data_IF_474150037501
#
_entry.id   IF_474150037501
#
_cell.length_a   1.000
_cell.length_b   1.000
_cell.length_c   1.000
_cell.angle_alpha   90.00
_cell.angle_beta   90.00
_cell.angle_gamma   90.00
#
_symmetry.space_group_name_H-M   'P 1'
#
loop_
_entity.id
_entity.type
_entity.pdbx_description
1 polymer ?
#
# COMPACT_ATOMS: atom_id res chain seq x y z
N UNK A 1 -22.49 9.22 -22.03
CA UNK A 1 -22.34 9.99 -21.06
C UNK A 1 -21.22 9.15 -19.98
N UNK A 2 -20.28 10.30 -19.39
CA UNK A 2 -19.78 9.37 -18.18
C UNK A 2 -20.32 9.35 -17.06
N UNK A 3 -20.17 7.56 -16.57
CA UNK A 3 -21.28 7.30 -15.40
C UNK A 3 -20.62 8.09 -14.46
N UNK A 4 -20.97 8.78 -13.46
CA UNK A 4 -20.25 9.17 -12.31
C UNK A 4 -19.71 8.49 -11.59
N UNK A 5 -18.25 9.26 -11.27
CA UNK A 5 -17.19 8.65 -10.49
C UNK A 5 -18.25 8.30 -9.09
N UNK A 6 -18.20 6.75 -9.19
CA UNK A 6 -19.16 6.06 -8.34
C UNK A 6 -17.98 6.02 -7.01
N UNK A 7 -17.99 6.97 -5.79
CA UNK A 7 -17.70 6.96 -4.82
C UNK A 7 -17.86 5.39 -4.10
N UNK A 8 -16.68 5.27 -3.23
CA UNK A 8 -16.66 4.17 -1.44
C UNK A 8 -18.04 4.86 -0.73
N UNK A 9 -18.87 4.66 -0.89
CA UNK A 9 -20.16 4.75 0.65
C UNK A 9 -19.54 4.47 1.65
N UNK A 10 -18.99 5.24 2.57
CA UNK A 10 -18.94 4.26 4.25
C UNK A 10 -19.48 3.35 4.99
N UNK A 11 -20.56 2.86 4.16
CA UNK A 11 -21.25 1.49 4.48
C UNK A 11 -20.54 0.59 3.96
N UNK A 12 -20.13 0.89 2.14
CA UNK A 12 -19.37 -0.52 1.44
C UNK A 12 -17.99 -0.16 2.47
N UNK A 13 -17.66 0.60 2.59
CA UNK A 13 -15.75 0.98 3.12
C UNK A 13 -15.64 0.18 4.52
N UNK A 14 -16.76 0.53 5.24
CA UNK A 14 -16.85 -0.61 6.42
C UNK A 14 -17.20 -2.48 6.42
N UNK A 15 -18.05 -2.46 5.81
CA UNK A 15 -18.36 -3.85 4.95
C UNK A 15 -17.44 -3.87 4.60
N UNK A 16 -16.50 -3.74 3.62
CA UNK A 16 -14.77 -4.29 3.09
C UNK A 16 -14.37 -4.88 4.49
N UNK A 17 -13.39 -3.76 5.00
CA UNK A 17 -13.14 -3.97 6.11
C UNK A 17 -13.24 -4.81 7.23
N UNK A 18 -14.90 -5.46 7.30
CA UNK A 18 -14.85 -6.47 8.03
C UNK A 18 -15.19 -8.15 7.65
N UNK A 19 -15.77 -7.80 6.27
CA UNK A 19 -15.61 -8.82 5.88
C UNK A 19 -13.87 -9.44 5.37
N UNK A 20 -13.08 -8.59 4.80
CA UNK A 20 -11.16 -8.79 5.05
C UNK A 20 -10.99 -9.35 6.56
N UNK A 21 -11.46 -8.72 7.61
CA UNK A 21 -10.92 -9.49 8.80
C UNK A 21 -11.89 -10.53 9.17
N UNK A 22 -12.94 -10.77 8.84
CA UNK A 22 -13.53 -12.44 8.88
C UNK A 22 -12.72 -14.01 7.54
N UNK A 23 -12.28 -12.85 6.92
CA UNK A 23 -12.03 -14.04 5.69
C UNK A 23 -10.65 -13.76 5.18
N UNK A 24 -9.83 -13.38 6.56
CA UNK A 24 -8.24 -13.19 6.53
C UNK A 24 -7.58 -13.96 5.88
N UNK A 25 -7.83 -15.73 5.78
CA UNK A 25 -7.30 -16.62 5.60
C UNK A 25 -7.51 -16.93 3.99
N UNK A 26 -8.73 -16.17 3.16
CA UNK A 26 -8.52 -16.22 2.00
C UNK A 26 -7.35 -15.42 0.92
N UNK A 27 -6.44 -14.69 1.86
CA UNK A 27 -5.57 -13.15 1.53
C UNK A 27 -4.13 -13.90 1.88
N UNK A 28 -4.03 -15.33 2.35
CA UNK A 28 -2.83 -15.64 2.93
C UNK A 28 -1.34 -15.80 1.71
N UNK A 29 -1.87 -16.27 0.76
CA UNK A 29 -1.57 -16.09 -0.51
C UNK A 29 -1.26 -17.73 -1.05
N UNK A 30 -1.69 -18.60 -0.19
CA UNK A 30 -1.81 -19.97 -0.87
C UNK A 30 -2.69 -20.26 -2.21
N UNK A 31 -2.15 -20.84 -3.45
CA UNK A 31 -3.05 -21.15 -4.29
C UNK A 31 -4.15 -20.11 -5.05
N UNK A 32 -3.54 -19.11 -5.33
CA UNK A 32 -4.40 -18.07 -5.75
C UNK A 32 -6.00 -17.64 -5.40
N UNK A 33 -5.83 -17.91 -3.92
CA UNK A 33 -7.03 -17.63 -3.04
C UNK A 33 -7.31 -16.01 -2.98
N UNK A 34 -6.39 -15.21 -3.20
CA UNK A 34 -6.29 -13.62 -3.21
C UNK A 34 -7.53 -13.21 -4.59
N UNK A 35 -7.22 -13.73 -5.51
CA UNK A 35 -8.37 -13.22 -6.97
C UNK A 35 -9.71 -14.08 -6.47
N UNK A 36 -10.01 -15.14 -5.97
CA UNK A 36 -11.11 -16.11 -5.40
C UNK A 36 -11.56 -14.98 -4.44
N UNK A 37 -11.02 -14.37 -2.74
CA UNK A 37 -11.34 -13.62 -2.35
C UNK A 37 -11.71 -12.90 -2.57
N UNK A 38 -11.22 -11.64 -3.59
CA UNK A 38 -11.97 -10.82 -4.22
C UNK A 38 -13.22 -10.98 -4.72
N UNK A 39 -13.28 -12.21 -5.51
CA UNK A 39 -14.81 -12.06 -6.65
C UNK A 39 -15.92 -13.13 -5.23
N UNK A 40 -15.20 -13.65 -4.41
CA UNK A 40 -15.69 -13.68 -3.29
C UNK A 40 -16.89 -12.43 -2.23
N UNK A 41 -15.88 -11.95 -1.82
CA UNK A 41 -16.20 -10.72 -1.52
C UNK A 41 -17.70 -10.10 -2.32
N UNK A 42 -17.61 -10.38 -3.53
CA UNK A 42 -18.58 -9.48 -4.32
C UNK A 42 -19.94 -10.44 -4.08
N UNK A 43 -19.77 -11.65 -4.63
CA UNK A 43 -20.90 -12.41 -4.40
C UNK A 43 -21.41 -12.15 -2.78
N UNK A 44 -20.62 -11.92 -1.86
CA UNK A 44 -21.29 -12.54 -0.78
C UNK A 44 -21.96 -10.87 -0.57
N UNK A 45 -21.51 -10.08 -0.98
CA UNK A 45 -21.52 -8.28 -0.42
C UNK A 45 -22.72 -7.65 -1.60
N UNK A 46 -23.29 -7.98 -2.61
CA UNK A 46 -23.91 -7.55 -3.97
C UNK A 46 -24.95 -7.19 -3.26
N UNK A 47 -25.65 -7.52 -2.34
CA UNK A 47 -26.93 -7.12 -1.44
C UNK A 47 -26.60 -5.75 -0.09
N UNK A 48 -25.30 -5.79 -0.20
CA UNK A 48 -24.93 -4.74 0.97
C UNK A 48 -24.16 -3.41 0.29
N UNK A 49 -23.56 -3.33 -0.80
CA UNK A 49 -22.60 -2.91 -1.83
C UNK A 49 -23.84 -1.96 -2.16
N UNK A 50 -23.56 -0.72 -2.26
CA UNK A 50 -24.18 0.45 -3.12
C UNK A 50 -23.38 1.03 -4.67
N UNK A 51 -24.30 -0.11 -5.22
CA UNK A 51 -24.11 -0.01 -7.13
C UNK A 51 -22.72 -1.24 -7.31
N UNK A 52 -22.58 -1.35 -8.46
CA UNK A 52 -21.88 -2.17 -9.62
C UNK A 52 -19.85 -2.30 -8.92
N UNK A 53 -19.64 -2.51 -7.87
CA UNK A 53 -18.14 -2.47 -7.39
C UNK A 53 -17.87 -3.96 -8.07
N UNK A 54 -16.67 -3.64 -8.90
CA UNK A 54 -15.92 -4.60 -9.29
C UNK A 54 -14.40 -5.11 -8.42
N UNK A 55 -14.42 -6.24 -8.05
CA UNK A 55 -13.74 -6.95 -7.79
C UNK A 55 -12.25 -6.64 -7.32
N UNK A 56 -11.95 -5.87 -8.88
CA UNK A 56 -10.63 -5.02 -8.77
C UNK A 56 -10.90 -3.47 -8.09
N UNK A 57 -11.98 -3.50 -8.06
CA UNK A 57 -12.05 -1.85 -7.53
C UNK A 57 -11.64 -1.60 -6.03
N UNK A 58 -12.68 -3.40 -5.57
CA UNK A 58 -12.40 -3.62 -3.90
C UNK A 58 -11.21 -3.72 -3.61
N UNK A 59 -10.13 -4.63 -4.07
CA UNK A 59 -8.72 -4.80 -4.28
C UNK A 59 -8.15 -3.39 -4.27
N UNK A 60 -8.20 -2.61 -5.12
CA UNK A 60 -7.62 -1.34 -5.31
C UNK A 60 -7.77 -0.33 -3.80
N UNK A 61 -9.18 -0.14 -3.57
CA UNK A 61 -9.56 0.55 -2.36
C UNK A 61 -8.90 -0.18 -1.21
N UNK A 62 -9.22 -1.66 -0.75
CA UNK A 62 -8.02 -1.98 0.34
C UNK A 62 -6.74 -1.83 0.87
N UNK A 63 -6.21 -1.83 -0.90
CA UNK A 63 -4.98 -1.07 -0.75
C UNK A 63 -4.69 0.16 -0.58
N UNK A 64 -5.43 1.00 -0.95
CA UNK A 64 -5.28 2.63 -0.51
C UNK A 64 -5.82 2.53 0.77
N UNK A 65 -6.45 1.91 1.67
CA UNK A 65 -6.67 1.87 2.92
C UNK A 65 -5.79 1.75 4.32
N UNK A 66 -5.00 0.18 3.54
CA UNK A 66 -3.66 0.04 4.06
C UNK A 66 -2.35 0.30 3.98
N UNK A 67 -2.26 1.64 3.09
CA UNK A 67 -1.32 2.56 2.54
C UNK A 67 -1.61 3.89 3.46
N UNK A 68 -2.96 4.47 3.97
CA UNK A 68 -3.07 5.33 4.36
C UNK A 68 -2.64 5.07 6.22
N UNK A 69 -3.84 3.09 6.42
CA UNK A 69 -2.90 3.22 7.85
C UNK A 69 -1.80 3.33 7.99
N UNK A 70 -0.89 2.16 7.55
CA UNK A 70 0.26 2.54 7.78
C UNK A 70 1.14 3.54 7.54
N UNK A 71 0.71 4.81 6.31
CA UNK A 71 1.64 6.52 7.04
C UNK A 71 1.02 6.44 8.35
N UNK A 72 0.03 6.67 8.65
CA UNK A 72 -1.12 7.03 9.82
C UNK A 72 -0.01 6.44 10.95
N UNK A 73 -0.26 5.07 11.41
CA UNK A 73 1.07 4.59 12.31
C UNK A 73 1.91 4.51 12.52
N UNK A 74 2.99 5.08 11.04
CA UNK A 74 4.11 5.35 11.01
C UNK A 74 4.58 7.00 11.82
N UNK A 75 3.56 7.76 11.44
CA UNK A 75 3.68 9.12 11.80
C UNK A 75 3.32 9.18 13.09
N UNK A 76 2.36 7.78 13.96
CA UNK A 76 1.98 8.01 15.14
C UNK A 76 3.11 7.64 15.87
N UNK A 77 4.32 6.81 15.58
CA UNK A 77 5.90 6.65 16.39
C UNK A 77 6.29 7.80 16.30
N UNK A 78 6.38 8.37 15.33
CA UNK A 78 7.44 9.51 14.99
C UNK A 78 7.28 10.92 15.65
N UNK A 79 5.74 11.29 15.29
CA UNK A 79 5.18 12.84 15.72
C UNK A 79 4.15 12.02 16.78
N UNK A 80 3.67 12.29 17.95
CA UNK A 80 3.16 11.91 19.09
C UNK A 80 1.70 12.85 19.25
N UNK A 81 2.19 13.81 18.58
CA UNK A 81 0.45 14.88 18.10
C UNK A 81 -0.51 14.37 17.06
N UNK A 82 0.12 13.57 16.48
CA UNK A 82 -0.72 12.94 15.11
C UNK A 82 -1.51 11.75 15.97
N UNK A 83 -2.62 12.09 16.08
CA UNK A 83 -4.20 11.01 16.77
C UNK A 83 -4.58 10.02 15.41
N UNK A 84 -3.79 9.12 15.17
CA UNK A 84 -4.06 8.22 14.25
C UNK A 84 -5.73 7.34 14.21
N UNK A 85 -6.22 7.59 15.85
CA UNK A 85 -7.78 7.27 16.22
C UNK A 85 -8.80 8.16 15.31
N UNK A 86 -8.39 9.06 15.30
CA UNK A 86 -9.31 10.33 14.68
C UNK A 86 -9.78 9.57 13.00
N UNK A 87 -8.73 8.65 12.08
CA UNK A 87 -9.57 8.18 11.13
C UNK A 87 -10.76 7.02 11.47
N UNK A 88 -11.80 7.31 11.29
CA UNK A 88 -12.69 6.28 12.03
C UNK A 88 -12.76 5.04 11.66
N UNK A 89 -11.88 4.59 10.59
CA UNK A 89 -11.17 2.99 10.09
C UNK A 89 -10.12 2.70 10.79
N UNK A 90 -9.42 3.55 11.24
CA UNK A 90 -7.83 3.16 12.04
C UNK A 90 -8.07 2.03 12.90
N UNK A 91 -9.08 1.79 13.93
CA UNK A 91 -9.39 0.55 14.80
C UNK A 91 -9.48 -0.55 14.37
N UNK A 92 -10.55 -0.20 13.16
CA UNK A 92 -10.78 -1.86 12.15
C UNK A 92 -9.67 -2.26 11.32
N UNK A 93 -8.81 -1.27 10.45
CA UNK A 93 -7.84 -1.19 9.83
C UNK A 93 -6.77 -2.10 10.25
N UNK A 94 -6.28 -1.61 11.61
CA UNK A 94 -5.41 -1.96 12.83
C UNK A 94 -5.67 -3.32 12.92
N UNK A 95 -6.93 -4.39 13.46
CA UNK A 95 -7.57 -5.27 13.55
C UNK A 95 -6.98 -6.39 12.40
N UNK A 96 -7.62 -5.58 11.22
CA UNK A 96 -7.72 -6.25 9.90
C UNK A 96 -6.27 -6.56 8.86
N UNK A 97 -5.06 -6.10 9.85
CA UNK A 97 -4.14 -5.81 9.28
C UNK A 97 -2.96 -6.58 9.91
N UNK A 98 -2.82 -6.09 10.90
CA UNK A 98 -2.08 -6.67 12.28
C UNK A 98 -2.21 -7.73 12.52
N UNK A 99 -3.89 -8.11 12.87
CA UNK A 99 -4.33 -9.45 13.34
C UNK A 99 -5.07 -8.80 14.13
N UNK A 100 -5.46 -9.84 15.14
CA UNK A 100 -5.42 -9.84 16.84
C UNK A 100 -4.45 -10.43 17.36
N UNK A 101 -3.54 -9.82 18.44
CA UNK A 101 -2.99 -10.25 19.46
C UNK A 101 -2.75 -11.17 19.97
N UNK A 102 -4.31 -11.78 20.06
CA UNK A 102 -4.55 -13.09 21.19
C UNK A 102 -4.55 -13.86 20.32
N UNK A 103 -5.11 -14.21 18.88
CA UNK A 103 -5.52 -15.51 18.13
C UNK A 103 -4.15 -16.26 18.00
N UNK A 104 -3.35 -16.92 18.67
CA UNK A 104 -2.52 -17.41 18.54
C UNK A 104 -3.74 -19.02 18.17
N UNK A 105 -4.26 -19.37 16.89
CA UNK A 105 -4.64 -20.55 15.80
C UNK A 105 -5.23 -20.02 14.52
N UNK A 106 -5.04 -20.08 13.77
CA UNK A 106 -5.44 -19.68 12.52
C UNK A 106 -6.34 -21.01 12.15
N UNK A 107 -8.08 -20.57 12.39
CA UNK A 107 -8.62 -21.84 12.18
C UNK A 107 -8.21 -22.58 10.59
N UNK A 108 -7.72 -23.80 11.02
CA UNK A 108 -7.01 -24.65 10.17
C UNK A 108 -8.34 -25.14 8.91
N UNK A 109 -8.23 -25.00 7.97
CA UNK A 109 -9.12 -25.33 7.00
C UNK A 109 -9.85 -26.72 7.14
N UNK A 110 -10.71 -27.01 7.27
CA UNK A 110 -11.74 -28.33 7.41
C UNK A 110 -11.50 -28.75 6.20
N UNK A 111 -10.47 -29.53 5.90
CA UNK A 111 -9.79 -30.65 4.92
C UNK A 111 -10.98 -31.03 3.58
N UNK A 112 -11.63 -30.41 2.69
CA UNK A 112 -12.68 -30.57 1.78
C UNK A 112 -11.62 -32.59 1.34
N UNK A 113 -12.02 -33.08 2.08
CA UNK A 113 -11.73 -34.72 1.57
C UNK A 113 -12.18 -34.62 -0.03
N UNK A 114 -11.73 -36.07 -0.56
CA UNK A 114 -11.83 -36.45 -1.50
C UNK A 114 -12.17 -35.66 -3.53
N UNK A 115 -11.20 -35.65 -4.39
CA UNK A 115 -11.17 -35.74 -5.51
C UNK A 115 -9.50 -36.00 -5.75
N UNK A 116 -9.53 -37.53 -5.65
CA UNK A 116 -7.94 -38.22 -5.86
C UNK A 116 -9.06 -39.20 -7.09
N UNK A 117 -9.00 -38.90 -8.52
CA UNK A 117 -9.31 -40.09 -9.63
C UNK A 117 -9.05 -38.99 -11.19
N UNK A 118 -7.96 -38.63 -11.52
CA UNK A 118 -7.44 -38.46 -12.80
C UNK A 118 -7.40 -39.39 -13.70
N UNK A 119 -8.32 -39.29 -14.81
CA UNK A 119 -8.20 -40.36 -15.94
C UNK A 119 -6.72 -39.52 -16.71
N UNK A 120 -6.21 -40.90 -16.96
CA UNK A 120 -4.90 -40.78 -18.05
C UNK A 120 -5.62 -40.48 -19.64
N UNK A 121 -5.15 -39.53 -19.66
CA UNK A 121 -5.34 -39.27 -21.37
C UNK A 121 -3.65 -39.11 -21.63
N UNK A 122 -3.61 -39.85 -22.33
CA UNK A 122 -2.14 -40.42 -23.02
C UNK A 122 -2.02 -39.17 -24.34
N UNK A 123 -1.97 -38.31 -24.28
CA UNK A 123 -1.68 -37.08 -25.88
C UNK A 123 -0.27 -36.97 -26.04
N UNK A 124 0.14 -37.15 -27.24
CA UNK A 124 1.63 -37.20 -27.33
C UNK A 124 1.69 -35.79 -27.84
N UNK A 125 2.91 -35.28 -27.47
CA UNK A 125 3.69 -33.85 -27.49
C UNK A 125 3.91 -33.47 -28.87
N UNK A 126 2.94 -33.17 -29.92
CA UNK A 126 3.41 -32.32 -31.20
C UNK A 126 3.80 -30.50 -30.45
N UNK A 127 4.83 -29.96 -30.18
CA UNK A 127 5.59 -28.70 -30.26
C UNK A 127 5.19 -28.28 -31.31
N UNK A 128 4.03 -27.57 -31.24
CA UNK A 128 4.24 -26.59 -32.41
C UNK A 128 3.77 -24.87 -31.41
N UNK A 129 5.14 -24.08 -31.94
CA UNK A 129 5.76 -23.11 -31.25
C UNK A 129 4.22 -22.04 -31.79
N UNK A 130 3.52 -21.43 -30.98
CA UNK A 130 1.97 -20.63 -31.44
C UNK A 130 3.02 -19.20 -31.05
N UNK A 131 2.91 -18.00 -31.26
CA UNK A 131 3.23 -16.70 -31.21
C UNK A 131 2.27 -16.57 -31.21
N UNK A 132 1.84 -15.95 -29.82
CA UNK A 132 0.09 -15.59 -29.25
C UNK A 132 0.60 -13.89 -29.30
N UNK A 133 -0.40 -13.33 -30.15
CA UNK A 133 -0.37 -11.80 -30.09
C UNK A 133 -0.81 -11.28 -28.66
N UNK A 134 -0.48 -10.24 -28.16
CA UNK A 134 -0.78 -9.84 -26.93
C UNK A 134 -2.56 -9.05 -27.19
N UNK A 135 -3.52 -9.74 -27.07
CA UNK A 135 -4.62 -8.74 -27.11
C UNK A 135 -5.65 -10.02 -27.31
N UNK A 136 -6.28 -9.95 -25.83
CA UNK A 136 -8.03 -10.55 -26.09
C UNK A 136 -8.11 -11.92 -25.85
N UNK A 137 -8.47 -12.23 -24.02
CA UNK A 137 -9.19 -13.38 -24.28
C UNK A 137 -9.11 -14.82 -24.51
N UNK A 138 -8.44 -15.39 -23.77
CA UNK A 138 -8.09 -16.69 -23.44
C UNK A 138 -9.29 -17.16 -22.63
N UNK A 139 -10.29 -16.34 -21.92
CA UNK A 139 -11.14 -16.45 -20.73
C UNK A 139 -12.61 -17.03 -21.49
N UNK A 140 -12.99 -16.87 -22.77
CA UNK A 140 -13.90 -16.90 -23.43
C UNK A 140 -14.25 -18.78 -23.99
N UNK A 141 -12.58 -19.28 -24.06
CA UNK A 141 -12.84 -20.53 -24.59
C UNK A 141 -13.06 -21.79 -23.30
N UNK A 142 -13.24 -21.21 -21.90
CA UNK A 142 -13.39 -22.20 -20.93
C UNK A 142 -14.65 -22.22 -20.53
N UNK A 143 -15.97 -21.36 -20.99
CA UNK A 143 -17.32 -21.32 -20.61
C UNK A 143 -18.29 -22.02 -21.10
N UNK A 144 -17.82 -22.40 -22.53
CA UNK A 144 -18.85 -23.62 -22.96
C UNK A 144 -18.46 -24.79 -23.11
N UNK A 145 -18.08 -25.22 -22.10
CA UNK A 145 -17.73 -26.97 -21.69
C UNK A 145 -18.31 -27.06 -20.51
N UNK A 146 -19.84 -26.89 -20.75
CA UNK A 146 -21.01 -27.52 -19.79
C UNK A 146 -21.41 -29.35 -19.71
N UNK A 147 -20.60 -30.17 -19.26
CA UNK A 147 -21.10 -31.14 -19.45
C UNK A 147 -21.96 -31.58 -18.36
N UNK A 148 -23.32 -32.10 -19.03
CA UNK A 148 -24.13 -32.67 -18.68
C UNK A 148 -24.27 -34.18 -18.12
N UNK A 149 -24.65 -34.11 -17.04
CA UNK A 149 -24.44 -35.41 -15.95
C UNK A 149 -25.85 -36.27 -16.20
N UNK A 150 -25.41 -36.99 -16.87
CA UNK A 150 -26.98 -38.07 -17.35
C UNK A 150 -27.01 -39.30 -16.48
N UNK A 151 -28.09 -39.15 -15.60
CA UNK A 151 -28.87 -40.26 -14.77
C UNK A 151 -28.76 -41.37 -15.69
N UNK A 152 -29.32 -42.41 -14.42
CA UNK A 152 -29.41 -43.88 -13.69
C UNK A 152 -28.59 -44.96 -14.93
N UNK A 153 -27.41 -45.84 -13.98
CA UNK A 153 -27.17 -47.17 -14.51
C UNK A 153 -27.56 -48.17 -13.07
N UNK A 154 -28.90 -48.50 -12.85
CA UNK A 154 -29.27 -49.40 -11.54
C UNK A 154 -28.42 -50.65 -12.45
N UNK A 155 -27.67 -51.24 -11.70
CA UNK A 155 -26.89 -52.75 -11.63
C UNK A 155 -26.96 -53.21 -10.77
N UNK A 156 -27.94 -54.84 -10.75
CA UNK A 156 -28.15 -55.81 -9.72
C UNK A 156 -27.34 -56.68 -8.50
N UNK A 157 -27.11 -56.22 -7.52
CA UNK A 157 -27.39 -57.48 -7.00
C UNK A 157 -26.48 -58.70 -7.76
N UNK A 158 -25.52 -58.74 -6.69
CA UNK A 158 -24.67 -60.27 -6.47
C UNK A 158 -23.51 -60.45 -5.48
N UNK A 159 -25.14 -60.84 -4.04
CA UNK A 159 -24.67 -61.60 -2.99
C UNK A 159 -23.99 -62.44 -3.75
N UNK A 160 -22.80 -63.27 -3.11
CA UNK A 160 -23.06 -64.46 -2.24
C UNK A 160 -21.93 -64.16 -0.95
N UNK A 161 -22.74 -64.42 0.16
CA UNK A 161 -22.57 -64.81 1.46
C UNK A 161 -21.76 -66.21 1.10
N UNK A 162 -20.58 -66.35 2.10
CA UNK A 162 -19.69 -67.40 2.60
C UNK A 162 -18.78 -67.17 3.33
N UNK A 163 -18.33 -66.87 4.32
CA UNK A 163 -17.20 -66.87 5.36
C UNK A 163 -16.67 -68.13 5.47
N UNK A 164 -15.21 -68.57 4.85
CA UNK A 164 -14.66 -70.08 5.24
C UNK A 164 -12.94 -69.36 6.07
N UNK A 165 -12.98 -68.85 6.73
CA UNK A 165 -12.10 -68.42 7.76
C UNK A 165 -11.51 -70.23 8.46
N UNK A 166 -10.01 -70.92 7.58
CA UNK A 166 -9.46 -71.55 8.11
C UNK A 166 -8.40 -71.41 7.34
N UNK A 167 -7.47 -71.53 8.56
CA UNK A 167 -5.91 -72.38 9.01
C UNK A 167 -4.55 -71.88 7.97
N UNK A 168 -3.99 -71.25 8.61
CA UNK A 168 -2.46 -70.71 8.44
C UNK A 168 -2.03 -71.73 8.15
N UNK A 169 -1.25 -71.25 6.64
CA UNK A 169 -0.34 -72.55 5.98
C UNK A 169 0.85 -71.45 5.23
N UNK A 170 1.93 -70.85 6.29
CA UNK A 170 2.93 -70.20 6.15
C UNK A 170 3.85 -71.12 5.16
N UNK A 171 3.14 -71.07 4.12
CA UNK A 171 4.08 -71.85 2.76
C UNK A 171 5.46 -70.45 2.02
N UNK A 172 6.31 -70.68 2.80
CA UNK A 172 7.17 -69.67 2.41
C UNK A 172 7.43 -69.79 0.76
N UNK A 173 6.72 -69.15 -0.36
CA UNK A 173 6.35 -69.14 -1.45
C UNK A 173 7.65 -67.74 -1.88
N UNK A 174 8.74 -68.79 -2.63
CA UNK A 174 9.62 -68.30 -3.07
C UNK A 174 8.89 -68.07 -4.59
N UNK A 175 8.57 -66.71 -4.44
CA UNK A 175 8.42 -65.87 -5.20
C UNK A 175 9.16 -66.01 -6.99
N UNK A 176 8.48 -66.16 -7.56
CA UNK A 176 8.70 -66.88 -8.93
C UNK A 176 9.80 -65.79 -9.68
N UNK A 177 10.63 -66.01 -10.55
CA UNK A 177 11.62 -64.77 -10.63
C UNK A 177 11.00 -64.34 -11.65
N UNK A 178 9.98 -64.30 -12.39
CA UNK A 178 9.02 -63.64 -13.18
C UNK A 178 8.80 -62.55 -12.05
N UNK A 179 7.52 -63.00 -10.72
CA UNK A 179 7.10 -61.96 -9.99
C UNK A 179 8.12 -60.50 -10.08
N UNK A 180 9.17 -61.34 -9.26
CA UNK A 180 10.42 -60.44 -8.90
C UNK A 180 10.84 -59.39 -10.16
N UNK A 181 10.60 -60.02 -11.48
CA UNK A 181 11.08 -58.59 -12.55
C UNK A 181 10.05 -57.79 -12.81
N UNK A 182 9.11 -58.30 -12.79
CA UNK A 182 7.36 -57.26 -12.59
C UNK A 182 7.70 -56.56 -12.02
N UNK A 183 7.99 -56.72 -10.64
CA UNK A 183 8.04 -55.88 -9.54
C UNK A 183 9.20 -54.42 -9.95
N UNK A 184 10.80 -55.10 -10.23
CA UNK A 184 11.45 -54.51 -10.59
C UNK A 184 10.93 -53.35 -11.82
N UNK A 185 10.17 -54.35 -12.30
CA UNK A 185 9.89 -53.18 -13.64
C UNK A 185 8.84 -51.88 -13.16
N UNK A 186 7.74 -52.15 -12.82
CA UNK A 186 6.45 -51.16 -11.62
C UNK A 186 7.53 -50.28 -10.97
N UNK A 187 8.79 -50.87 -10.56
CA UNK A 187 9.67 -49.76 -9.32
C UNK A 187 10.24 -48.64 -10.36
N UNK A 188 10.95 -49.44 -11.27
CA UNK A 188 11.45 -48.53 -12.26
C UNK A 188 10.92 -47.77 -13.36
N UNK A 189 9.44 -48.05 -13.39
CA UNK A 189 8.47 -47.04 -14.13
C UNK A 189 8.53 -46.05 -13.16
N UNK A 190 7.86 -46.12 -12.05
CA UNK A 190 7.57 -45.49 -10.81
C UNK A 190 8.68 -44.55 -10.18
N UNK A 191 10.25 -44.69 -10.81
CA UNK A 191 11.28 -43.98 -10.32
C UNK A 191 11.39 -43.29 -11.39
N UNK A 192 11.11 -43.32 -12.45
CA UNK A 192 11.32 -42.28 -14.10
C UNK A 192 10.19 -41.67 -13.66
N UNK A 193 8.91 -42.12 -13.58
CA UNK A 193 7.76 -40.69 -13.11
C UNK A 193 7.92 -39.62 -12.47
N UNK A 194 8.55 -40.15 -10.91
CA UNK A 194 8.97 -39.51 -10.12
C UNK A 194 10.19 -38.57 -10.26
N UNK A 195 11.58 -39.34 -10.88
CA UNK A 195 12.28 -38.42 -12.08
C UNK A 195 11.65 -37.14 -12.83
N UNK A 196 11.28 -36.86 -13.55
CA UNK A 196 10.48 -36.36 -14.30
C UNK A 196 9.61 -35.50 -13.34
N UNK A 197 9.04 -35.58 -12.34
CA UNK A 197 8.03 -34.65 -11.99
C UNK A 197 9.49 -33.74 -11.36
N UNK A 198 10.49 -34.20 -10.43
CA UNK A 198 11.36 -33.42 -9.92
C UNK A 198 11.76 -32.93 -10.82
N UNK A 199 12.36 -33.05 -12.00
CA UNK A 199 13.12 -32.32 -13.01
C UNK A 199 12.18 -30.98 -13.51
N UNK A 200 11.31 -31.66 -13.88
CA UNK A 200 10.08 -30.34 -13.73
C UNK A 200 10.15 -28.93 -12.48
N UNK A 201 10.02 -29.80 -11.22
CA UNK A 201 9.76 -28.84 -10.30
C UNK A 201 11.09 -27.93 -9.86
N UNK A 202 12.13 -28.75 -10.15
CA UNK A 202 13.11 -28.27 -10.38
C UNK A 202 13.67 -26.73 -11.15
N UNK A 203 13.32 -27.51 -12.88
CA UNK A 203 13.24 -26.44 -13.89
C UNK A 203 12.08 -25.04 -13.43
N UNK A 204 10.83 -24.99 -12.63
CA UNK A 204 10.33 -24.20 -12.17
C UNK A 204 11.13 -23.33 -11.13
N UNK A 205 11.53 -23.91 -9.96
CA UNK A 205 12.39 -23.17 -9.41
C UNK A 205 13.52 -22.07 -9.65
N UNK A 206 14.15 -22.96 -10.63
CA UNK A 206 15.18 -22.08 -11.30
C UNK A 206 14.67 -20.66 -12.02
N UNK A 207 13.40 -20.88 -12.59
CA UNK A 207 12.44 -19.60 -13.14
C UNK A 207 12.25 -18.84 -11.89
N UNK A 208 11.81 -19.44 -10.92
CA UNK A 208 11.65 -18.86 -9.41
C UNK A 208 12.62 -17.53 -9.11
N UNK A 209 13.81 -18.23 -9.09
CA UNK A 209 14.97 -18.09 -8.83
C UNK A 209 15.45 -16.86 -9.30
N UNK A 210 15.50 -16.68 -10.35
CA UNK A 210 15.98 -15.78 -11.98
C UNK A 210 14.67 -14.18 -11.68
N UNK A 211 13.65 -14.49 -11.57
CA UNK A 211 12.63 -13.74 -11.14
C UNK A 211 12.92 -13.06 -9.82
N UNK A 212 13.45 -13.69 -8.83
CA UNK A 212 13.84 -13.03 -7.46
C UNK A 212 15.07 -12.79 -7.48
N UNK A 213 15.94 -12.75 -8.32
CA UNK A 213 16.91 -12.30 -8.49
C UNK A 213 16.65 -10.51 -9.35
N UNK A 214 15.67 -10.88 -10.40
CA UNK A 214 15.55 -9.56 -11.43
C UNK A 214 14.67 -8.88 -10.54
N UNK A 215 14.29 -8.84 -9.04
CA UNK A 215 13.20 -8.30 -8.08
C UNK A 215 13.99 -7.51 -6.98
N UNK A 216 15.21 -8.36 -6.38
CA UNK A 216 16.31 -7.79 -5.84
C UNK A 216 16.97 -6.88 -6.21
N UNK A 217 17.16 -6.81 -7.76
CA UNK A 217 18.33 -5.87 -8.58
C UNK A 217 17.41 -4.57 -8.55
N UNK A 218 16.29 -4.34 -8.34
CA UNK A 218 15.07 -3.42 -9.09
C UNK A 218 14.95 -2.92 -7.75
N UNK A 219 14.48 -3.82 -6.52
CA UNK A 219 14.76 -3.16 -5.44
C UNK A 219 16.04 -2.66 -4.69
N UNK A 220 16.83 -2.93 -5.26
CA UNK A 220 18.43 -2.45 -4.52
C UNK A 220 18.42 -1.05 -5.06
N UNK A 221 18.13 -0.85 -6.24
CA UNK A 221 18.62 0.99 -7.33
C UNK A 221 17.03 1.95 -6.46
N UNK A 222 16.22 0.60 -5.98
CA UNK A 222 15.30 1.54 -5.79
C UNK A 222 15.80 2.14 -4.13
N UNK A 223 16.16 1.22 -3.22
CA UNK A 223 16.76 1.38 -2.34
C UNK A 223 18.10 2.53 -2.30
N UNK A 224 18.98 2.61 -3.10
CA UNK A 224 19.85 3.42 -3.87
C UNK A 224 19.43 4.97 -4.08
N UNK A 225 17.90 5.13 -4.59
CA UNK A 225 17.53 6.21 -4.61
C UNK A 225 16.93 6.64 -3.58
N UNK A 226 16.21 6.16 -2.75
CA UNK A 226 15.92 6.92 -1.39
C UNK A 226 17.07 7.36 -0.76
N UNK A 227 18.08 6.40 -0.87
CA UNK A 227 19.32 6.80 0.31
C UNK A 227 19.31 8.17 -0.41
N UNK A 228 19.15 8.42 -2.00
CA UNK A 228 19.86 9.82 -2.24
C UNK A 228 19.35 10.77 -1.46
N UNK A 229 17.91 10.56 -1.97
CA UNK A 229 16.69 11.38 -1.27
C UNK A 229 16.73 11.73 -0.05
N UNK A 230 16.90 10.80 0.61
CA UNK A 230 16.76 10.84 2.47
C UNK A 230 18.54 12.21 2.70
N UNK A 231 19.25 11.44 1.77
CA UNK A 231 20.35 12.57 1.93
C UNK A 231 20.88 13.87 1.41
N UNK A 232 19.35 14.24 0.23
CA UNK A 232 19.38 15.46 0.00
C UNK A 232 18.65 16.24 0.79
N UNK A 233 17.65 15.85 1.54
CA UNK A 233 16.36 16.07 2.82
C UNK A 233 17.49 16.63 3.69
N UNK A 234 18.23 16.02 4.09
CA UNK A 234 19.05 16.21 4.75
C UNK A 234 19.71 17.82 5.05
N UNK A 235 20.37 17.57 3.59
CA UNK A 235 20.77 18.99 3.01
C UNK A 235 20.02 20.00 3.35
N UNK A 236 18.76 19.79 2.42
CA UNK A 236 17.95 20.89 2.62
C UNK A 236 17.40 21.23 4.06
N UNK A 237 17.29 20.52 5.25
CA UNK A 237 16.86 20.69 6.60
C UNK A 237 18.06 21.56 7.11
N UNK A 238 19.20 21.24 6.73
CA UNK A 238 20.74 22.42 7.58
C UNK A 238 20.47 23.40 6.49
N UNK A 239 19.98 23.29 5.27
CA UNK A 239 20.09 25.11 4.60
C UNK A 239 19.15 25.94 5.28
N UNK A 240 17.70 24.99 5.58
CA UNK A 240 17.15 25.70 6.33
C UNK A 240 17.07 26.71 7.77
N UNK A 241 18.04 25.73 8.24
CA UNK A 241 18.26 26.07 9.76
C UNK A 241 19.04 27.18 9.89
N UNK A 242 20.25 27.27 8.92
CA UNK A 242 21.07 28.16 8.14
C UNK A 242 20.33 29.12 8.15
N UNK A 243 19.06 29.72 6.99
CA UNK A 243 18.52 30.63 6.71
C UNK A 243 17.67 31.02 7.99
N UNK A 244 17.17 30.24 9.00
CA UNK A 244 16.41 30.66 9.92
C UNK A 244 17.53 31.19 10.73
N UNK A 245 18.86 30.62 11.17
CA UNK A 245 19.59 31.33 12.20
C UNK A 245 20.13 33.01 11.11
N UNK A 246 20.15 32.82 9.92
CA UNK A 246 20.63 34.24 9.66
C UNK A 246 19.05 35.13 9.29
N UNK A 247 18.06 34.58 9.62
CA UNK A 247 16.88 35.40 9.76
C UNK A 247 16.58 35.90 10.98
N UNK A 248 17.28 35.37 12.15
CA UNK A 248 17.23 35.41 13.42
C UNK A 248 18.08 36.79 14.11
N UNK A 249 19.55 36.34 13.44
CA UNK A 249 20.51 37.21 14.00
C UNK A 249 20.31 39.12 13.24
N UNK A 250 19.42 38.91 11.97
CA UNK A 250 18.80 40.11 11.38
C UNK A 250 17.74 40.50 11.61
N UNK A 251 16.98 40.39 12.51
CA UNK A 251 15.66 40.61 13.20
C UNK A 251 16.49 41.34 14.66
N UNK A 252 17.77 40.55 15.49
CA UNK A 252 18.27 40.95 16.62
C UNK A 252 18.92 42.38 16.15
N UNK A 253 19.49 42.75 14.73
CA UNK A 253 19.36 43.67 14.50
C UNK A 253 19.06 45.09 13.92
N UNK A 254 18.13 44.41 13.43
CA UNK A 254 17.05 45.61 13.15
C UNK A 254 16.14 46.13 14.71
N UNK A 255 16.07 44.88 15.67
CA UNK A 255 15.55 45.16 16.99
C UNK A 255 16.49 46.49 17.67
N UNK A 256 17.97 46.67 17.46
CA UNK A 256 19.10 47.24 17.76
C UNK A 256 18.85 48.27 17.24
N UNK A 257 18.76 48.54 16.42
CA UNK A 257 18.52 49.95 15.09
C UNK A 257 17.56 50.50 15.75
N UNK A 258 16.18 49.81 15.98
CA UNK A 258 15.25 50.42 15.87
C UNK A 258 15.28 51.25 17.57
N UNK A 259 16.00 50.53 18.51
CA UNK A 259 16.31 51.42 19.75
C UNK A 259 17.38 51.89 19.75
N UNK A 260 17.84 52.24 18.75
CA UNK A 260 18.84 53.32 18.69
C UNK A 260 18.78 54.63 18.29
N UNK A 261 17.51 54.23 17.31
CA UNK A 261 16.54 55.30 16.79
C UNK A 261 15.82 55.88 17.69
N UNK A 262 14.88 55.12 18.21
CA UNK A 262 14.28 55.92 19.49
C UNK A 262 15.28 56.43 20.77
N UNK A 263 16.29 56.29 21.11
CA UNK A 263 17.01 57.04 21.83
C UNK A 263 17.23 57.98 21.24
N UNK A 264 17.52 58.48 20.06
CA UNK A 264 17.95 59.41 18.89
C UNK A 264 16.51 60.47 19.21
N UNK A 265 15.83 59.82 18.69
CA UNK A 265 14.32 60.66 18.92
C UNK A 265 14.30 61.31 19.78
N UNK A 266 14.78 60.39 21.02
CA UNK A 266 14.08 61.24 22.36
C UNK A 266 14.80 62.15 22.62
N UNK A 267 16.82 61.96 22.06
CA UNK A 267 17.23 62.92 22.65
C UNK A 267 17.61 63.69 22.02
N UNK A 268 16.60 63.87 20.85
CA UNK A 268 16.71 65.39 19.97
C UNK A 268 15.10 65.84 20.05
N UNK A 269 14.14 65.03 21.04
CA UNK A 269 12.59 65.82 21.58
C UNK A 269 13.18 66.28 22.53
N UNK A 270 14.15 65.89 23.67
CA UNK A 270 14.76 66.37 24.53
C UNK A 270 15.22 67.77 24.67
N UNK A 271 16.01 68.11 23.53
CA UNK A 271 17.14 69.20 22.70
C UNK A 271 15.79 70.05 22.26
N UNK A 272 14.79 69.75 21.80
CA UNK A 272 13.77 70.56 21.41
C UNK A 272 12.74 70.93 22.23
N UNK A 273 12.61 70.49 23.31
CA UNK A 273 11.89 70.94 25.10
C UNK A 273 12.79 71.87 25.17
N UNK A 274 13.70 71.65 25.78
CA UNK A 274 15.04 72.81 26.25
C UNK A 274 14.75 73.81 25.55
N UNK A 275 14.98 73.70 24.08
CA UNK A 275 14.92 74.99 23.43
C UNK A 275 13.49 75.96 23.57
N UNK A 276 12.62 75.15 23.59
CA UNK A 276 11.10 75.80 23.74
C UNK A 276 11.35 76.58 25.56
N UNK A 277 11.53 75.59 26.47
CA UNK A 277 11.53 75.98 27.81
C UNK A 277 12.48 77.53 27.71
N UNK A 278 13.64 77.32 26.90
CA UNK A 278 14.11 78.22 26.84
C UNK A 278 13.58 79.72 26.16
N UNK A 279 12.47 80.42 26.77
CA UNK A 279 11.77 81.10 26.80
C UNK A 279 12.87 82.36 25.89
N UNK A 280 13.56 82.76 25.33
CA UNK A 280 14.34 83.66 25.14
C UNK A 280 13.39 84.68 24.21
N UNK A 281 13.23 85.35 25.49
CA UNK A 281 12.37 86.94 24.89
C UNK A 281 13.25 87.47 23.72
N UNK A 282 13.77 87.25 23.03
CA UNK A 282 14.46 88.08 21.65
C UNK A 282 13.37 88.36 20.84
N UNK A 283 12.23 89.38 20.96
CA UNK A 283 11.99 89.96 20.03
C UNK A 283 12.71 91.25 18.99
N UNK A 284 14.04 90.79 19.68
CA UNK A 284 14.84 91.60 18.77
C UNK A 284 16.02 90.91 17.92
N UNK A 285 15.81 89.59 17.77
CA UNK A 285 16.17 88.97 16.95
C UNK A 285 16.31 89.08 15.51
N UNK A 286 17.11 89.57 14.47
CA UNK A 286 17.41 89.99 13.43
C UNK A 286 16.69 88.99 12.80
N UNK A 287 16.77 87.48 12.64
CA UNK A 287 16.02 86.35 11.94
C UNK A 287 14.59 86.69 11.75
N UNK A 288 14.04 87.12 13.00
CA UNK A 288 12.46 87.36 13.26
C UNK A 288 11.95 88.34 12.01
N UNK A 289 13.12 89.07 11.75
CA UNK A 289 12.65 90.46 10.64
C UNK A 289 12.86 89.62 9.68
N UNK A 290 13.51 89.09 9.25
CA UNK A 290 14.17 88.61 7.67
C UNK A 290 12.47 87.17 7.63
N UNK A 291 12.36 86.88 8.59
CA UNK A 291 11.07 85.88 8.42
C UNK A 291 9.82 86.81 8.04
N UNK A 292 9.53 87.63 8.62
CA UNK A 292 8.49 88.51 8.24
C UNK A 292 8.88 89.29 7.06
N UNK A 293 9.81 89.53 6.52
CA UNK A 293 9.73 89.69 5.31
C UNK A 293 9.68 88.97 4.27
N UNK A 294 10.22 88.07 4.36
CA UNK A 294 10.11 86.81 3.67
C UNK A 294 8.78 86.25 3.65
N UNK A 295 7.86 86.36 4.73
CA UNK A 295 6.32 86.37 4.77
C UNK A 295 5.77 87.09 3.81
N UNK A 296 5.97 88.52 3.97
CA UNK A 296 5.76 89.77 3.43
C UNK A 296 6.02 89.72 2.38
N UNK A 297 7.07 89.16 1.70
CA UNK A 297 6.99 89.41 0.02
C UNK A 297 6.37 88.26 -0.15
N UNK A 298 6.54 86.97 0.34
CA UNK A 298 5.31 85.45 -0.29
C UNK A 298 3.95 86.43 -0.12
N UNK A 299 3.43 87.12 0.70
CA UNK A 299 2.07 87.79 0.67
C UNK A 299 1.98 88.97 -0.62
N UNK A 300 2.41 89.33 -0.88
CA UNK A 300 2.81 90.51 -2.43
C UNK A 300 3.26 89.52 -3.62
N UNK A 301 3.32 88.62 -3.36
CA UNK A 301 3.66 87.80 -4.90
C UNK A 301 2.68 87.18 -4.92
N UNK A 302 1.85 86.73 -3.94
CA UNK A 302 0.35 86.02 -4.21
C UNK A 302 -0.74 86.90 -4.61
N UNK A 303 -0.61 88.40 -4.06
CA UNK A 303 -1.39 89.37 -4.46
C UNK A 303 -1.14 90.07 -5.74
N UNK A 304 -0.16 89.48 -6.41
CA UNK A 304 0.13 89.79 -8.02
C UNK A 304 -0.31 89.14 -9.17
N UNK A 305 -1.02 87.71 -8.75
CA UNK A 305 -1.22 86.53 -9.71
C UNK A 305 -2.79 86.63 -9.51
#
# INVERSE_FOLDING_TARGET
MAQPSQQWSHKDTETLIRWRMAHSYLFSGWRNTCRNGWEMFIQESILNLDGNITSQRAKRKWENLKCKYKVLKALAKDVETVKPESWRWFRLMEKAVDGDPGDIDPPKPTLLSNLADEPDCAAQPSKKMYQVEMGSDILELLTHSVIEVNTQTTVADVGPSSDTAESVKEKQIEKSPSETQGELHLERAKLRRERLFLEKEHADLDRERLLLEREKSVAEREKTALERDRAQLEKDRAAVDRERAFLEQDRARLERDRAALERDRETVNAMVLRTKGTGHTETDSPYAEDRKRLIFLFEKLIERF
#
